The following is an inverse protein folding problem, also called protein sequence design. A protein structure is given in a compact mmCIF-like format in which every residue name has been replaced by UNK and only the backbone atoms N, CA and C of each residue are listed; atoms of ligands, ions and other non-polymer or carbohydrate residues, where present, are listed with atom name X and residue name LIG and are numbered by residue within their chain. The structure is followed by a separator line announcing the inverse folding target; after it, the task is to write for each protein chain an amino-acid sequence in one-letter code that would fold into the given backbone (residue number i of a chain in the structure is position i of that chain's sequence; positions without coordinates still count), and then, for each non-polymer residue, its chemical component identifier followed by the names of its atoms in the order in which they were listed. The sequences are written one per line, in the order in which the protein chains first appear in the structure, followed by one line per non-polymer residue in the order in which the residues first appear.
data_IF_403411805965
#
_entry.id   IF_403411805965
#
_cell.length_a   1.000
_cell.length_b   1.000
_cell.length_c   1.000
_cell.angle_alpha   90.00
_cell.angle_beta   90.00
_cell.angle_gamma   90.00
#
_symmetry.space_group_name_H-M   'P 1'
#
loop_
_entity.id
_entity.type
_entity.pdbx_description
1 polymer ?
#
# COMPACT_ATOMS: atom_id res chain seq x y z
N UNK A 1 -1.93 50.56 -34.06
CA UNK A 1 -2.16 49.45 -33.36
C UNK A 1 -1.76 47.99 -34.07
N UNK A 2 -0.96 47.05 -33.47
CA UNK A 2 -0.74 45.78 -33.99
C UNK A 2 -1.42 44.88 -32.64
N UNK A 3 -2.32 43.99 -33.50
CA UNK A 3 -2.97 42.81 -32.92
C UNK A 3 -2.08 41.62 -31.93
N UNK A 4 -2.27 41.42 -30.97
CA UNK A 4 -1.90 41.13 -30.09
C UNK A 4 -1.44 39.86 -30.56
N UNK A 5 -0.46 38.74 -31.14
CA UNK A 5 -0.57 37.11 -31.16
C UNK A 5 -0.74 36.39 -30.70
N UNK A 6 -1.67 35.20 -30.60
CA UNK A 6 -2.10 34.70 -29.32
C UNK A 6 -1.12 33.72 -29.05
N UNK A 7 -0.66 33.88 -27.94
CA UNK A 7 0.73 33.08 -27.11
C UNK A 7 0.57 31.47 -27.53
N UNK A 8 1.57 31.08 -28.59
CA UNK A 8 1.67 29.92 -28.39
C UNK A 8 3.15 29.62 -27.34
N UNK A 9 2.16 28.48 -26.51
CA UNK A 9 2.89 28.18 -25.30
C UNK A 9 4.01 27.66 -25.94
N UNK A 10 5.10 27.43 -25.28
CA UNK A 10 6.49 26.88 -25.79
C UNK A 10 6.64 25.32 -25.97
N UNK A 11 6.60 24.27 -26.54
CA UNK A 11 6.84 22.80 -26.08
C UNK A 11 7.11 22.31 -24.87
N UNK A 12 8.26 23.09 -24.13
CA UNK A 12 9.10 22.73 -23.29
C UNK A 12 7.82 23.08 -22.12
N UNK A 13 7.01 24.75 -22.59
CA UNK A 13 5.54 25.08 -21.67
C UNK A 13 4.89 23.64 -21.03
N UNK A 14 4.46 23.32 -22.12
CA UNK A 14 3.49 22.15 -22.45
C UNK A 14 3.72 20.99 -21.46
N UNK A 15 5.38 20.73 -21.65
CA UNK A 15 5.76 19.62 -21.40
C UNK A 15 6.21 19.57 -19.98
N UNK A 16 6.45 20.60 -19.38
CA UNK A 16 6.61 21.23 -17.98
C UNK A 16 4.96 21.06 -17.34
N UNK A 17 3.64 21.45 -17.79
CA UNK A 17 2.49 21.37 -17.27
C UNK A 17 2.20 19.65 -17.39
N UNK A 18 3.11 19.01 -18.57
CA UNK A 18 2.42 17.47 -18.32
C UNK A 18 2.71 17.04 -17.35
N UNK A 19 4.20 17.56 -16.84
CA UNK A 19 4.85 16.93 -15.58
C UNK A 19 4.16 16.85 -14.58
N UNK A 20 3.58 18.05 -14.23
CA UNK A 20 2.97 18.54 -12.91
C UNK A 20 1.66 17.81 -12.94
N UNK A 21 1.01 17.65 -14.23
CA UNK A 21 -0.27 16.35 -13.88
C UNK A 21 0.20 15.46 -13.45
N UNK A 22 1.05 14.96 -13.89
CA UNK A 22 1.42 12.87 -13.65
C UNK A 22 2.21 13.20 -12.57
N UNK A 23 3.06 14.27 -11.72
CA UNK A 23 3.30 14.52 -10.61
C UNK A 23 2.12 14.42 -9.66
N UNK A 24 1.23 15.11 -9.77
CA UNK A 24 0.45 15.33 -9.18
C UNK A 24 -0.48 13.68 -8.99
N UNK A 25 -0.77 13.19 -10.01
CA UNK A 25 -1.46 11.71 -10.16
C UNK A 25 -0.89 10.77 -9.34
N UNK A 26 0.83 10.65 -9.53
CA UNK A 26 1.49 9.47 -8.63
C UNK A 26 1.31 10.17 -7.35
N UNK A 27 1.17 11.07 -6.61
CA UNK A 27 1.01 12.03 -5.74
C UNK A 27 -0.45 11.25 -5.23
N UNK A 28 -1.65 11.62 -5.47
CA UNK A 28 -2.63 10.93 -5.53
C UNK A 28 -3.02 9.44 -5.57
N UNK A 29 -2.00 8.23 -6.55
CA UNK A 29 -2.08 7.22 -6.03
C UNK A 29 -1.65 6.77 -4.54
N UNK A 30 -0.21 7.21 -4.30
CA UNK A 30 0.50 6.86 -3.37
C UNK A 30 -0.60 7.45 -2.43
N UNK A 31 -1.29 8.17 -2.16
CA UNK A 31 -1.49 8.59 -1.06
C UNK A 31 -3.23 7.35 -0.81
N UNK A 32 -3.22 7.06 -1.82
CA UNK A 32 -4.65 6.20 -1.95
C UNK A 32 -4.30 4.72 -1.64
N UNK A 33 -2.89 4.27 -1.58
CA UNK A 33 -2.14 3.16 -1.26
C UNK A 33 -1.76 3.08 0.52
N UNK A 34 -1.65 4.41 0.92
CA UNK A 34 -1.29 4.64 2.24
C UNK A 34 -2.18 4.37 2.75
N UNK A 35 -3.94 4.79 2.55
CA UNK A 35 -4.89 5.18 3.28
C UNK A 35 -5.63 3.55 3.23
N UNK A 36 -5.23 2.45 2.10
CA UNK A 36 -5.25 1.26 1.89
C UNK A 36 -4.87 0.61 2.82
N UNK A 37 -3.50 0.64 2.93
CA UNK A 37 -2.64 0.35 3.74
C UNK A 37 -2.84 0.91 5.88
N UNK A 38 -3.31 1.84 5.65
CA UNK A 38 -3.73 2.24 7.29
C UNK A 38 -4.88 1.42 7.53
N UNK A 39 -6.13 0.85 6.18
CA UNK A 39 -7.41 0.45 6.92
C UNK A 39 -6.84 -0.91 6.84
N UNK A 40 -6.20 -1.50 6.70
CA UNK A 40 -5.63 -3.11 6.28
C UNK A 40 -5.00 -3.35 7.28
N UNK A 41 -4.30 -2.15 8.66
CA UNK A 41 -3.14 -2.20 9.33
C UNK A 41 -4.18 -2.30 10.57
N UNK A 42 -5.22 -1.29 10.45
CA UNK A 42 -6.30 -0.79 11.75
C UNK A 42 -7.14 -2.37 11.69
N UNK A 43 -7.80 -2.97 10.56
CA UNK A 43 -8.15 -4.16 10.64
C UNK A 43 -7.22 -5.74 11.18
N UNK A 44 -5.99 -5.55 11.07
CA UNK A 44 -5.31 -6.48 11.39
C UNK A 44 -4.87 -6.36 13.48
N UNK A 45 -4.61 -4.96 13.43
CA UNK A 45 -4.39 -4.64 14.98
C UNK A 45 -6.14 -4.91 15.88
N UNK A 46 -6.89 -5.08 15.15
CA UNK A 46 -8.33 -5.17 15.97
C UNK A 46 -8.16 -6.70 16.44
N UNK A 47 -7.21 -7.42 15.82
CA UNK A 47 -6.83 -9.49 16.54
C UNK A 47 -6.49 -8.88 17.69
N UNK A 48 -6.84 -9.44 19.08
CA UNK A 48 -6.39 -9.57 20.17
C UNK A 48 -5.40 -10.57 20.47
N UNK A 49 -4.44 -10.52 19.40
CA UNK A 49 -3.47 -11.71 19.13
C UNK A 49 -2.20 -11.41 18.89
N UNK A 50 -0.92 -11.04 19.45
CA UNK A 50 0.47 -10.15 18.60
C UNK A 50 0.90 -11.41 18.17
N UNK A 51 1.09 -12.26 17.88
CA UNK A 51 1.59 -13.60 17.11
C UNK A 51 0.50 -13.70 15.79
N UNK A 52 -1.02 -13.49 15.75
CA UNK A 52 -1.48 -13.11 14.34
C UNK A 52 -1.25 -12.08 14.03
N UNK A 53 -1.49 -11.01 14.79
CA UNK A 53 -0.99 -9.61 13.83
C UNK A 53 0.29 -9.43 13.20
N UNK A 54 1.35 -9.84 14.05
CA UNK A 54 2.74 -9.96 13.33
C UNK A 54 2.81 -10.85 12.20
N UNK A 55 1.89 -12.20 11.85
CA UNK A 55 2.09 -13.06 10.53
C UNK A 55 1.33 -12.31 9.77
N UNK A 56 0.12 -11.88 9.89
CA UNK A 56 -0.70 -10.72 9.00
C UNK A 56 0.30 -9.51 8.25
N UNK A 57 0.54 -8.70 9.33
CA UNK A 57 1.50 -7.96 8.83
C UNK A 57 2.55 -7.65 8.05
N UNK A 58 3.32 -8.73 8.51
CA UNK A 58 4.46 -9.42 7.78
C UNK A 58 4.30 -9.94 6.37
N UNK A 59 3.10 -10.39 6.03
CA UNK A 59 2.20 -11.10 4.98
C UNK A 59 1.62 -9.85 4.42
N UNK A 60 0.90 -9.14 4.64
CA UNK A 60 0.04 -8.04 3.83
C UNK A 60 0.33 -6.57 3.81
N UNK A 61 1.54 -6.43 4.85
CA UNK A 61 1.99 -4.99 4.93
C UNK A 61 3.40 -4.60 4.59
N UNK A 62 3.84 -6.15 4.79
CA UNK A 62 5.52 -5.91 4.03
C UNK A 62 5.55 -7.00 2.93
N UNK A 63 4.54 -7.92 2.66
CA UNK A 63 4.93 -8.53 1.38
C UNK A 63 5.85 -9.89 1.45
N UNK A 64 6.00 -10.26 2.56
CA UNK A 64 7.30 -11.01 3.03
C UNK A 64 7.02 -12.45 2.60
N UNK A 65 7.58 -13.02 1.89
CA UNK A 65 7.16 -14.65 0.90
C UNK A 65 7.25 -15.31 2.72
N UNK A 66 6.33 -16.72 2.64
CA UNK A 66 6.57 -17.90 3.48
C UNK A 66 8.26 -17.99 3.98
N UNK A 67 8.82 -18.51 3.55
CA UNK A 67 10.55 -18.49 3.33
C UNK A 67 10.77 -17.41 4.18
N UNK A 68 11.01 -15.72 3.76
CA UNK A 68 11.15 -15.05 4.47
C UNK A 68 10.39 -14.67 6.24
N UNK A 69 9.20 -14.96 6.62
CA UNK A 69 8.48 -15.33 7.73
C UNK A 69 8.82 -16.18 8.79
N UNK A 70 8.98 -17.30 7.70
CA UNK A 70 9.81 -18.72 9.05
C UNK A 70 11.07 -18.48 9.08
N UNK A 71 12.11 -17.52 8.53
CA UNK A 71 13.40 -17.55 8.57
C UNK A 71 13.53 -16.29 9.64
N UNK A 72 12.50 -15.53 9.72
CA UNK A 72 12.96 -14.23 10.69
C UNK A 72 11.88 -14.81 11.97
N UNK A 73 10.98 -15.17 12.11
CA UNK A 73 10.57 -16.22 13.18
C UNK A 73 11.20 -17.16 13.91
N UNK A 74 11.97 -18.20 12.85
CA UNK A 74 12.47 -18.87 13.57
C UNK A 74 11.85 -20.00 14.00
N UNK A 75 10.68 -19.81 12.84
CA UNK A 75 9.47 -21.50 13.03
C UNK A 75 9.54 -22.11 11.69
N UNK A 76 9.26 -23.25 11.61
CA UNK A 76 8.53 -24.15 10.42
C UNK A 76 7.44 -23.57 9.83
N UNK A 77 7.78 -23.58 8.29
CA UNK A 77 6.54 -23.51 7.43
C UNK A 77 5.23 -23.62 7.72
N UNK A 78 5.01 -25.06 8.59
CA UNK A 78 3.58 -25.76 8.80
C UNK A 78 3.17 -24.94 9.88
N UNK A 79 4.13 -24.22 11.18
CA UNK A 79 3.33 -23.69 12.05
C UNK A 79 2.93 -22.10 11.81
N UNK A 80 3.79 -21.63 10.75
CA UNK A 80 3.69 -20.40 10.42
C UNK A 80 2.04 -20.49 9.12
N UNK A 81 1.48 -21.42 8.51
CA UNK A 81 0.96 -21.64 7.80
C UNK A 81 -0.56 -22.25 9.17
N UNK A 82 -0.51 -22.76 10.31
CA UNK A 82 -1.58 -22.92 11.03
C UNK A 82 -1.81 -21.18 11.96
N UNK A 83 -0.38 -20.55 12.29
CA UNK A 83 -0.89 -19.17 12.74
C UNK A 83 -1.24 -18.32 11.62
N UNK A 84 -1.22 -18.44 10.59
CA UNK A 84 -2.18 -17.32 9.42
C UNK A 84 -3.23 -18.20 9.88
N UNK A 85 -3.62 -19.19 9.16
CA UNK A 85 -4.87 -19.60 9.35
C UNK A 85 -5.91 -19.25 10.20
N UNK A 86 -5.52 -19.49 11.52
CA UNK A 86 -6.16 -18.79 12.84
C UNK A 86 -5.93 -17.42 12.84
N UNK A 87 -5.24 -16.66 12.15
CA UNK A 87 -5.26 -15.42 12.27
C UNK A 87 -5.79 -14.51 11.54
N UNK A 88 -6.79 -15.60 10.02
CA UNK A 88 -7.62 -14.99 9.04
C UNK A 88 -8.87 -15.01 9.46
N UNK A 89 -9.07 -16.09 10.97
CA UNK A 89 -10.37 -16.73 11.10
C UNK A 89 -11.00 -15.35 12.48
N UNK A 90 -9.58 -14.83 13.06
CA UNK A 90 -10.26 -13.64 14.19
C UNK A 90 -10.21 -12.29 13.20
N UNK A 91 -9.23 -12.12 12.07
CA UNK A 91 -9.79 -10.90 11.40
C UNK A 91 -10.87 -10.55 11.50
N UNK A 92 -11.48 -9.41 10.94
CA UNK A 92 -12.25 -8.83 10.24
C UNK A 92 -12.30 -7.99 9.32
N UNK A 93 -12.55 -8.33 7.81
CA UNK A 93 -12.68 -7.46 6.94
C UNK A 93 -13.83 -5.95 6.87
N UNK A 94 -13.14 -4.94 6.74
CA UNK A 94 -14.29 -4.05 7.01
C UNK A 94 -15.46 -4.10 5.25
N UNK A 95 -16.84 -4.19 5.49
CA UNK A 95 -17.53 -4.00 4.15
C UNK A 95 -16.50 -2.79 3.09
N UNK A 96 -16.98 -2.98 1.38
CA UNK A 96 -16.35 -2.29 0.85
C UNK A 96 -18.07 -0.83 0.43
#
# INVERSE_FOLDING_TARGET
MPKASPAHRSAIEEAVVRIVDIETEVNNWIAQLMTLKKEIGESIHSINSMKCETILEMRYLTFMSWEEISAQLGCSKDYIYHLHWKALELVRVPAS
#
